data_IF_486583929095
#
_entry.id   IF_486583929095
#
_cell.length_a   1.000
_cell.length_b   1.000
_cell.length_c   1.000
_cell.angle_alpha   90.00
_cell.angle_beta   90.00
_cell.angle_gamma   90.00
#
_symmetry.space_group_name_H-M   'P 1'
#
loop_
_entity.id
_entity.type
_entity.pdbx_description
1 polymer ?
#
# COMPACT_ATOMS: atom_id res chain seq x y z
N UNK A 1 -66.09 -3.99 -27.63
CA UNK A 1 -64.93 -4.47 -27.21
C UNK A 1 -63.98 -3.38 -26.09
N UNK A 2 -64.48 -2.88 -25.02
CA UNK A 2 -63.35 -1.75 -24.56
C UNK A 2 -62.28 -2.61 -23.51
N UNK A 3 -60.90 -2.09 -23.69
CA UNK A 3 -60.06 -3.04 -22.83
C UNK A 3 -59.71 -1.16 -22.15
N UNK A 4 -59.22 -1.42 -20.71
CA UNK A 4 -58.93 0.13 -20.22
C UNK A 4 -57.22 -0.36 -20.46
N UNK A 5 -57.09 0.90 -20.14
CA UNK A 5 -55.70 1.64 -20.52
C UNK A 5 -55.22 1.18 -19.10
N UNK A 6 -54.34 0.72 -18.63
CA UNK A 6 -53.79 0.25 -17.40
C UNK A 6 -52.46 1.60 -17.37
N UNK A 7 -52.52 2.72 -16.83
CA UNK A 7 -51.56 3.63 -16.39
C UNK A 7 -50.44 2.90 -15.58
N UNK A 8 -49.22 2.37 -15.82
CA UNK A 8 -48.43 1.73 -14.46
C UNK A 8 -47.40 3.31 -14.01
N UNK A 9 -47.57 3.41 -13.27
CA UNK A 9 -46.54 4.84 -12.89
C UNK A 9 -45.46 3.90 -12.05
N UNK A 10 -44.44 3.95 -12.72
CA UNK A 10 -43.52 3.47 -11.94
C UNK A 10 -42.61 4.80 -11.41
N UNK A 11 -42.89 4.64 -9.96
CA UNK A 11 -42.13 5.67 -9.30
C UNK A 11 -40.95 4.48 -9.19
N UNK A 12 -39.98 5.06 -9.71
CA UNK A 12 -38.19 4.61 -9.70
C UNK A 12 -38.11 5.64 -8.16
N UNK A 13 -37.71 4.73 -7.31
CA UNK A 13 -36.74 4.89 -5.98
C UNK A 13 -35.38 5.46 -6.31
N UNK A 14 -35.37 6.90 -6.72
CA UNK A 14 -33.82 7.29 -6.77
C UNK A 14 -33.30 6.76 -4.91
N UNK A 15 -32.91 5.80 -5.05
CA UNK A 15 -32.07 5.41 -3.93
C UNK A 15 -30.83 5.98 -3.84
N UNK A 16 -31.10 7.46 -3.38
CA UNK A 16 -29.83 8.09 -2.83
C UNK A 16 -29.13 7.47 -1.78
N UNK A 17 -28.18 6.56 -1.84
CA UNK A 17 -27.31 5.72 -1.27
C UNK A 17 -26.60 6.94 -0.29
N UNK A 18 -27.29 7.50 0.49
CA UNK A 18 -26.25 8.27 1.86
C UNK A 18 -25.48 7.76 2.57
N UNK A 19 -24.24 7.61 1.67
CA UNK A 19 -22.78 7.30 2.48
C UNK A 19 -23.44 7.86 3.95
N UNK A 20 -23.79 7.18 4.94
CA UNK A 20 -23.62 7.40 6.55
C UNK A 20 -22.03 7.33 6.38
N UNK A 21 -22.05 8.59 8.04
CA UNK A 21 -20.74 9.47 8.01
C UNK A 21 -20.53 8.43 8.86
N UNK A 22 -18.76 8.10 8.85
CA UNK A 22 -17.93 7.26 9.43
C UNK A 22 -17.91 7.73 10.96
N UNK A 23 -17.90 6.54 11.88
CA UNK A 23 -17.83 6.76 13.22
C UNK A 23 -16.41 6.50 13.72
N UNK A 24 -15.56 7.44 14.44
CA UNK A 24 -14.07 7.04 14.95
C UNK A 24 -14.54 6.95 16.21
N UNK A 25 -13.09 6.12 16.65
CA UNK A 25 -13.04 5.71 17.78
C UNK A 25 -11.62 5.61 18.24
N UNK A 26 -10.96 6.60 19.39
CA UNK A 26 -10.01 6.84 20.04
C UNK A 26 -9.58 5.19 21.01
N UNK A 27 -8.36 4.67 20.26
CA UNK A 27 -7.41 4.01 21.17
C UNK A 27 -6.29 4.36 22.03
N UNK A 28 -6.19 4.74 23.36
CA UNK A 28 -5.07 5.19 23.89
C UNK A 28 -4.29 4.18 24.27
N UNK A 29 -3.96 2.92 23.68
CA UNK A 29 -3.05 2.07 23.81
C UNK A 29 -2.13 2.23 22.53
N UNK A 30 -0.94 2.24 22.75
CA UNK A 30 -0.26 2.49 21.36
C UNK A 30 0.44 0.88 21.22
N UNK A 31 0.66 0.46 20.55
CA UNK A 31 0.56 -0.68 19.23
C UNK A 31 1.50 -0.59 17.53
N UNK A 32 1.99 -1.47 17.31
CA UNK A 32 2.44 -1.61 16.04
C UNK A 32 1.00 -1.41 15.17
N UNK A 33 1.44 -1.01 13.73
CA UNK A 33 0.63 -0.52 12.72
C UNK A 33 -0.53 -2.07 12.22
N UNK A 34 -0.30 -2.97 12.40
CA UNK A 34 -0.09 -4.61 12.78
C UNK A 34 -1.59 -4.87 13.57
N UNK A 35 -0.87 -4.08 14.61
CA UNK A 35 -1.30 -4.92 16.29
C UNK A 35 -2.30 -3.97 16.27
N UNK A 36 -2.46 -2.14 15.68
CA UNK A 36 -3.73 -1.66 15.82
C UNK A 36 -4.79 -2.39 14.87
N UNK A 37 -4.27 -2.51 13.30
CA UNK A 37 -5.50 -3.39 12.34
C UNK A 37 -5.83 -4.51 13.21
N UNK A 38 -5.25 -5.74 13.84
CA UNK A 38 -5.79 -6.83 14.35
C UNK A 38 -6.78 -6.46 15.52
N UNK A 39 -6.29 -5.28 16.41
CA UNK A 39 -7.26 -4.81 17.16
C UNK A 39 -8.52 -4.88 16.69
N UNK A 40 -8.41 -3.46 15.87
CA UNK A 40 -9.80 -2.63 15.31
C UNK A 40 -10.47 -3.86 14.81
N UNK A 41 -9.64 -5.18 13.75
CA UNK A 41 -10.90 -5.85 13.03
C UNK A 41 -11.08 -6.85 14.18
N UNK A 42 -10.84 -7.27 15.39
CA UNK A 42 -11.53 -7.61 16.50
C UNK A 42 -13.12 -7.04 16.99
N UNK A 43 -12.88 -5.75 16.82
CA UNK A 43 -13.95 -4.71 17.68
C UNK A 43 -14.53 -3.82 17.24
N UNK A 44 -14.33 -3.68 15.76
CA UNK A 44 -14.44 -2.39 14.78
C UNK A 44 -14.02 -3.29 13.48
N UNK A 45 -14.73 -2.77 12.14
CA UNK A 45 -14.53 -2.57 10.89
C UNK A 45 -12.48 -2.84 10.91
N UNK A 46 -11.74 -1.84 10.73
CA UNK A 46 -10.40 -1.71 10.54
C UNK A 46 -9.94 -0.46 11.14
N UNK A 47 -8.82 -0.16 10.74
CA UNK A 47 -8.29 1.42 11.16
C UNK A 47 -8.70 2.66 10.44
N UNK A 48 -9.30 3.48 10.77
CA UNK A 48 -9.64 4.85 10.33
C UNK A 48 -9.35 4.73 8.56
N UNK A 49 -10.10 5.00 7.98
CA UNK A 49 -10.10 5.41 6.48
C UNK A 49 -10.88 6.61 6.16
N UNK A 50 -10.00 7.73 5.90
CA UNK A 50 -10.32 9.03 5.46
C UNK A 50 -10.52 9.54 3.76
N UNK A 51 -11.81 9.63 3.53
CA UNK A 51 -12.41 10.35 1.86
C UNK A 51 -12.23 11.60 1.57
N UNK A 52 -12.92 12.37 2.91
CA UNK A 52 -13.37 13.86 2.74
C UNK A 52 -12.36 14.69 3.64
N UNK A 53 -13.03 16.06 3.65
CA UNK A 53 -12.39 16.68 4.65
C UNK A 53 -13.85 16.92 5.87
N UNK A 54 -14.48 17.00 5.43
CA UNK A 54 -15.86 16.22 6.24
C UNK A 54 -15.19 15.33 7.25
N UNK A 55 -14.84 13.96 7.18
CA UNK A 55 -14.32 12.67 7.54
C UNK A 55 -12.88 13.10 8.22
N UNK A 56 -12.20 14.24 7.55
CA UNK A 56 -10.83 14.57 8.53
C UNK A 56 -11.13 14.99 9.83
N UNK A 57 -12.16 16.17 9.81
CA UNK A 57 -12.37 17.12 10.69
C UNK A 57 -13.08 15.80 11.69
N UNK A 58 -13.98 14.92 11.56
CA UNK A 58 -14.58 14.01 12.64
C UNK A 58 -13.30 13.18 12.99
N UNK A 59 -12.09 13.04 12.52
CA UNK A 59 -11.70 12.12 12.83
C UNK A 59 -10.85 13.28 13.83
N UNK A 60 -9.80 14.26 13.48
CA UNK A 60 -9.24 15.01 14.89
C UNK A 60 -9.99 15.43 15.81
N UNK A 61 -11.69 15.55 15.16
CA UNK A 61 -12.77 15.64 16.66
C UNK A 61 -12.86 14.35 18.06
N UNK A 62 -12.24 13.28 17.07
CA UNK A 62 -12.22 12.49 18.04
C UNK A 62 -11.28 12.26 18.92
N UNK A 63 -9.90 12.66 18.55
CA UNK A 63 -8.53 12.62 19.15
C UNK A 63 -8.33 13.50 20.18
N UNK A 64 -8.62 13.18 21.57
CA UNK A 64 -8.43 13.96 22.71
C UNK A 64 -7.07 14.81 22.85
N UNK A 65 -7.64 16.32 23.17
CA UNK A 65 -6.96 17.51 22.74
C UNK A 65 -5.65 17.37 23.59
N UNK A 66 -4.99 16.13 24.38
CA UNK A 66 -3.64 16.14 25.27
C UNK A 66 -2.59 15.94 24.61
N UNK A 67 -1.91 17.82 24.77
CA UNK A 67 -0.71 18.12 24.58
C UNK A 67 -0.14 17.19 23.73
N UNK A 68 0.57 18.18 21.82
CA UNK A 68 1.34 18.20 20.97
C UNK A 68 2.42 16.93 20.82
N UNK A 69 1.24 15.65 20.88
CA UNK A 69 2.08 14.41 20.03
C UNK A 69 1.54 13.08 20.18
N UNK A 70 -0.13 12.98 19.90
CA UNK A 70 -0.47 12.18 19.37
C UNK A 70 -0.79 11.82 18.09
N UNK A 71 0.54 11.20 17.46
CA UNK A 71 0.49 10.07 16.18
C UNK A 71 -0.13 9.00 16.72
N UNK A 72 -1.46 9.01 15.54
CA UNK A 72 -2.44 8.07 15.38
C UNK A 72 -2.23 7.46 14.35
N UNK A 73 -2.25 5.91 14.02
CA UNK A 73 -2.18 5.29 13.04
C UNK A 73 -3.22 5.35 12.46
N UNK A 74 -3.44 5.32 11.10
CA UNK A 74 -4.08 5.46 10.06
C UNK A 74 -4.32 4.42 9.12
N UNK A 75 -5.49 4.33 8.38
CA UNK A 75 -5.84 2.59 7.67
C UNK A 75 -5.25 2.77 6.10
N UNK A 76 -4.12 3.86 6.09
CA UNK A 76 -3.49 4.20 4.99
C UNK A 76 -2.07 2.95 5.36
N UNK A 77 -1.63 2.32 4.03
CA UNK A 77 -0.35 1.57 3.95
C UNK A 77 -0.58 0.73 2.97
N UNK A 78 0.78 0.72 2.54
CA UNK A 78 1.69 -0.09 1.38
C UNK A 78 2.35 -1.08 2.18
N UNK A 79 2.90 -2.23 0.51
CA UNK A 79 3.15 -3.51 0.67
C UNK A 79 4.55 -2.94 -0.57
N UNK A 80 6.10 -2.84 -0.16
CA UNK A 80 7.15 -3.30 -1.13
C UNK A 80 6.85 -4.35 -1.62
N UNK A 81 6.76 -4.38 -2.76
CA UNK A 81 7.34 -5.52 -3.91
C UNK A 81 8.52 -5.64 -4.54
N UNK A 82 9.38 -6.29 -4.30
CA UNK A 82 10.89 -5.71 -4.82
C UNK A 82 10.72 -7.02 -6.64
N UNK A 83 10.94 -6.24 -7.55
CA UNK A 83 10.76 -7.06 -8.63
C UNK A 83 11.93 -6.91 -9.73
N UNK A 84 12.17 -7.58 -10.28
CA UNK A 84 13.06 -7.12 -11.51
C UNK A 84 12.73 -6.40 -12.84
N UNK A 85 13.81 -5.67 -13.18
CA UNK A 85 13.39 -4.71 -14.29
C UNK A 85 12.92 -5.16 -15.60
N UNK A 86 13.29 -6.24 -16.13
CA UNK A 86 12.87 -6.79 -16.77
C UNK A 86 11.85 -7.33 -17.13
N UNK A 87 10.93 -7.61 -15.91
CA UNK A 87 9.42 -8.20 -15.18
C UNK A 87 9.67 -10.17 -15.44
N UNK A 88 11.13 -10.52 -14.73
CA UNK A 88 11.00 -11.35 -14.47
C UNK A 88 10.44 -12.20 -13.48
N UNK A 89 9.15 -13.14 -13.91
CA UNK A 89 8.74 -13.68 -12.75
C UNK A 89 8.17 -15.26 -12.81
N UNK A 90 9.23 -15.98 -13.36
CA UNK A 90 9.50 -17.48 -13.54
C UNK A 90 9.90 -18.04 -12.34
N UNK A 91 10.13 -19.07 -11.99
CA UNK A 91 10.92 -19.93 -10.95
C UNK A 91 11.89 -19.43 -10.58
N UNK A 92 12.07 -19.11 -8.98
CA UNK A 92 13.21 -18.59 -7.93
C UNK A 92 13.31 -17.20 -8.53
N UNK A 93 12.13 -16.50 -8.85
CA UNK A 93 12.13 -14.84 -9.13
C UNK A 93 11.53 -14.05 -8.21
N UNK A 94 11.10 -15.00 -6.67
CA UNK A 94 11.47 -14.08 -5.26
C UNK A 94 12.76 -14.71 -4.48
N UNK A 95 14.04 -15.35 -5.27
CA UNK A 95 15.43 -15.21 -4.11
C UNK A 95 15.62 -13.89 -4.34
N UNK A 96 16.34 -13.79 -3.20
CA UNK A 96 16.88 -12.68 -2.12
C UNK A 96 17.68 -12.72 -1.32
N UNK A 97 18.88 -12.59 -1.79
CA UNK A 97 20.22 -12.53 -0.71
C UNK A 97 20.28 -11.29 0.33
N UNK A 98 19.97 -10.23 1.06
CA UNK A 98 19.46 -9.31 1.58
C UNK A 98 20.73 -9.45 3.01
N UNK A 99 21.47 -8.47 3.08
CA UNK A 99 22.73 -8.10 3.62
C UNK A 99 21.84 -8.10 5.02
N UNK A 100 22.02 -9.18 6.11
CA UNK A 100 21.56 -9.74 7.11
C UNK A 100 21.84 -8.54 8.70
N UNK A 101 23.39 -8.06 8.63
CA UNK A 101 24.15 -7.76 8.95
C UNK A 101 23.67 -6.04 9.51
N UNK A 102 23.07 -5.17 8.58
CA UNK A 102 22.10 -3.78 8.87
C UNK A 102 20.45 -4.25 8.35
N UNK A 103 19.68 -5.20 8.41
CA UNK A 103 18.72 -5.87 8.47
C UNK A 103 18.06 -5.34 6.73
N UNK A 104 18.70 -5.51 6.23
CA UNK A 104 18.17 -4.98 4.76
C UNK A 104 17.02 -6.14 4.39
N UNK A 105 16.41 -5.46 3.65
CA UNK A 105 15.92 -3.83 3.12
C UNK A 105 15.36 -3.66 4.52
N UNK A 106 16.45 -2.04 4.77
CA UNK A 106 16.08 -1.46 5.93
C UNK A 106 15.25 0.23 5.42
N UNK A 107 15.18 0.52 4.62
CA UNK A 107 14.25 1.80 3.60
C UNK A 107 15.25 2.91 4.14
N UNK A 108 16.24 3.02 4.42
CA UNK A 108 16.42 4.03 4.85
C UNK A 108 16.33 5.42 4.28
N UNK A 109 16.04 6.22 5.16
CA UNK A 109 14.85 7.40 4.47
C UNK A 109 13.95 7.43 3.24
N UNK A 110 13.26 6.18 3.54
CA UNK A 110 11.86 6.34 2.96
C UNK A 110 12.09 6.21 1.14
N UNK A 111 13.71 6.31 1.06
CA UNK A 111 14.05 6.49 -0.37
C UNK A 111 14.70 5.56 -1.36
N UNK A 112 15.18 4.32 -0.72
CA UNK A 112 15.77 2.90 -0.82
C UNK A 112 14.85 2.09 -1.86
N UNK A 113 14.48 2.09 -3.19
CA UNK A 113 13.50 1.18 -4.37
C UNK A 113 14.32 1.00 -4.96
N UNK A 114 15.66 0.76 -5.16
CA UNK A 114 16.36 0.58 -6.29
C UNK A 114 17.59 -1.16 -5.58
N UNK A 115 18.23 -1.57 -5.69
CA UNK A 115 18.98 -2.82 -5.14
C UNK A 115 20.37 -2.54 -5.61
N UNK A 116 21.45 -2.45 -4.45
CA UNK A 116 22.67 -2.72 -4.97
C UNK A 116 23.13 -4.36 -4.91
N UNK A 117 24.70 -5.07 -4.75
CA UNK A 117 25.25 -5.68 -4.77
C UNK A 117 26.79 -5.79 -4.00
N UNK A 118 27.37 -5.71 -3.29
CA UNK A 118 28.64 -5.75 -3.02
C UNK A 118 29.62 -6.96 -3.41
N UNK A 119 31.12 -6.47 -2.47
CA UNK A 119 32.30 -7.73 -3.14
C UNK A 119 31.68 -9.29 -1.93
N UNK A 120 30.89 -8.74 -1.10
CA UNK A 120 30.54 -9.96 -0.19
C UNK A 120 29.10 -10.38 -0.64
N UNK A 121 29.14 -10.30 -1.92
CA UNK A 121 27.41 -11.00 -2.46
C UNK A 121 26.58 -10.04 -1.65
N UNK A 122 26.32 -9.64 -1.08
CA UNK A 122 25.35 -8.81 0.28
C UNK A 122 24.39 -8.20 -1.03
N UNK A 123 22.70 -7.39 -0.60
CA UNK A 123 22.06 -7.07 -1.17
C UNK A 123 21.58 -6.14 -0.34
N UNK A 124 22.11 -4.99 -0.58
CA UNK A 124 21.50 -3.21 0.12
C UNK A 124 20.53 -2.59 -1.11
N UNK A 125 19.03 -2.03 -0.44
CA UNK A 125 18.69 -1.01 -1.17
C UNK A 125 19.01 0.10 -0.91
N UNK A 126 19.06 0.73 -2.31
CA UNK A 126 19.74 2.11 -2.14
C UNK A 126 18.39 3.00 -3.31
N UNK A 127 18.84 4.00 -3.06
CA UNK A 127 18.59 5.40 -3.90
C UNK A 127 18.51 4.87 -5.04
N UNK A 128 17.20 5.22 -6.13
CA UNK A 128 17.32 4.83 -7.44
C UNK A 128 18.15 5.56 -8.52
N UNK A 129 18.64 7.33 -8.07
CA UNK A 129 19.59 8.30 -8.10
C UNK A 129 20.57 8.32 -8.18
N UNK A 130 21.33 7.54 -7.34
CA UNK A 130 22.29 6.86 -7.11
C UNK A 130 23.05 6.32 -8.56
N UNK A 131 24.41 7.11 -8.35
CA UNK A 131 25.43 6.69 -9.72
C UNK A 131 26.14 5.15 -9.25
N UNK A 132 26.20 4.04 -9.89
CA UNK A 132 27.30 3.06 -9.32
C UNK A 132 26.81 2.04 -10.87
N UNK A 133 28.38 1.65 -11.15
CA UNK A 133 28.61 0.70 -12.12
C UNK A 133 27.38 -0.52 -12.05
N UNK A 134 27.06 -0.89 -13.13
CA UNK A 134 25.98 -1.71 -13.54
C UNK A 134 26.43 -2.93 -14.31
N UNK A 135 25.40 -3.96 -14.53
CA UNK A 135 25.62 -5.04 -14.92
C UNK A 135 24.98 -5.92 -16.16
N UNK A 136 24.86 -6.14 -17.53
CA UNK A 136 23.49 -6.51 -18.08
C UNK A 136 24.00 -7.84 -18.16
N UNK A 137 22.59 -8.31 -18.60
CA UNK A 137 22.87 -9.84 -18.79
C UNK A 137 21.95 -9.82 -20.52
N UNK A 138 22.50 -10.97 -21.11
CA UNK A 138 21.60 -11.51 -22.28
C UNK A 138 20.47 -12.12 -22.14
N UNK A 139 19.74 -12.20 -22.75
CA UNK A 139 18.35 -12.65 -22.62
C UNK A 139 18.26 -13.49 -23.82
N UNK A 140 17.18 -14.94 -23.58
CA UNK A 140 17.52 -15.50 -24.34
C UNK A 140 16.99 -15.61 -26.00
N UNK A 141 16.51 -14.32 -26.40
CA UNK A 141 16.28 -13.88 -27.85
C UNK A 141 17.53 -12.78 -28.41
N UNK A 142 18.09 -12.28 -27.85
CA UNK A 142 19.45 -11.71 -28.01
C UNK A 142 20.42 -12.41 -28.66
N UNK A 143 20.27 -13.25 -29.76
CA UNK A 143 21.36 -13.96 -29.95
C UNK A 143 22.35 -12.88 -31.10
N UNK A 144 23.49 -13.03 -30.03
CA UNK A 144 24.29 -12.01 -30.69
C UNK A 144 25.03 -11.76 -32.32
N UNK A 145 24.68 -11.63 -33.25
CA UNK A 145 24.41 -11.19 -34.63
C UNK A 145 25.88 -12.29 -35.27
N UNK A 146 25.30 -13.46 -35.91
CA UNK A 146 25.67 -13.99 -36.92
C UNK A 146 25.75 -12.62 -38.20
N UNK A 147 26.80 -12.28 -38.29
CA UNK A 147 27.10 -11.35 -39.42
C UNK A 147 28.09 -11.99 -39.94
N UNK A 148 27.80 -12.54 -41.78
CA UNK A 148 28.66 -13.13 -42.17
C UNK A 148 30.05 -12.03 -42.58
#
# INVERSE_FOLDING_TARGET
ANMPFRLVSSSGWLTFATRLPRQYHYVAQPMTWTGARSHCRGSFLDIATIGSLEEMNQLIKTVPSAGNSSEVWIGLFDEIKWRWSDGYTGSGADYRKWELSYNEPNFYEAGEFCVTIDNDRGWYDAFCTGQYPFMCYNGKDKAWGAVC
#
